data_IF_228852914704
#
_entry.id   IF_228852914704
#
_cell.length_a   1.000
_cell.length_b   1.000
_cell.length_c   1.000
_cell.angle_alpha   90.00
_cell.angle_beta   90.00
_cell.angle_gamma   90.00
#
_symmetry.space_group_name_H-M   'P 1'
#
loop_
_entity.id
_entity.type
_entity.pdbx_description
1 polymer ?
#
# COMPACT_ATOMS: atom_id res chain seq x y z
N UNK A 1 11.15 -28.66 17.75
CA UNK A 1 11.62 -27.58 18.53
C UNK A 1 10.80 -26.09 17.59
N UNK A 2 10.67 -24.97 18.84
CA UNK A 2 9.88 -23.59 17.99
C UNK A 2 11.27 -22.93 17.58
N UNK A 3 11.63 -22.94 16.77
CA UNK A 3 12.90 -21.96 16.21
C UNK A 3 12.55 -20.47 15.97
N UNK A 4 12.32 -19.73 17.28
CA UNK A 4 12.31 -18.08 17.06
C UNK A 4 13.66 -17.83 16.24
N UNK A 5 13.01 -17.48 14.85
CA UNK A 5 14.17 -16.69 14.10
C UNK A 5 14.08 -15.29 14.36
N UNK A 6 14.86 -14.49 15.68
CA UNK A 6 14.81 -13.40 15.87
C UNK A 6 16.49 -13.34 14.92
N UNK A 7 16.59 -13.33 14.19
CA UNK A 7 18.20 -12.85 13.76
C UNK A 7 18.30 -11.73 14.51
N UNK A 8 19.41 -11.54 15.34
CA UNK A 8 20.14 -10.24 15.64
C UNK A 8 20.84 -9.53 15.04
N UNK A 9 20.91 -9.37 14.06
CA UNK A 9 20.97 -8.47 13.08
C UNK A 9 20.29 -7.19 13.63
N UNK A 10 20.90 -5.86 14.18
CA UNK A 10 20.54 -4.85 14.04
C UNK A 10 19.84 -4.56 12.99
N UNK A 11 18.20 -5.02 12.06
CA UNK A 11 18.08 -4.53 11.03
C UNK A 11 17.85 -3.35 10.89
N UNK A 12 18.86 -3.17 9.47
CA UNK A 12 19.15 -1.64 8.84
C UNK A 12 18.10 -1.48 9.32
N UNK A 13 18.92 0.49 9.54
CA UNK A 13 18.28 1.89 9.18
C UNK A 13 16.92 1.76 9.30
N UNK A 14 16.10 1.95 10.14
CA UNK A 14 14.67 2.19 9.52
C UNK A 14 13.79 3.18 8.45
N UNK A 15 14.37 3.02 7.61
CA UNK A 15 14.06 3.67 6.53
C UNK A 15 14.11 2.50 5.14
N UNK A 16 13.62 2.03 5.09
CA UNK A 16 13.07 1.57 4.00
C UNK A 16 12.59 2.61 3.29
N UNK A 17 12.37 3.04 2.32
CA UNK A 17 12.25 4.38 1.12
C UNK A 17 10.72 4.04 1.77
N UNK A 18 10.09 5.31 2.00
CA UNK A 18 8.18 4.76 1.56
C UNK A 18 8.14 4.74 0.11
N UNK A 19 8.07 3.05 0.05
CA UNK A 19 7.86 3.15 -1.68
C UNK A 19 6.72 2.43 -1.82
N UNK A 20 5.96 3.06 -1.89
CA UNK A 20 4.59 3.12 -2.40
C UNK A 20 4.31 2.72 -3.72
N UNK A 21 4.24 1.82 -4.47
CA UNK A 21 3.44 1.59 -6.20
C UNK A 21 1.70 2.52 -6.05
N UNK A 22 2.58 3.52 -6.43
CA UNK A 22 1.28 4.01 -7.41
C UNK A 22 0.71 3.38 -8.55
N UNK A 23 -0.32 2.63 -8.44
CA UNK A 23 -1.02 2.44 -9.85
C UNK A 23 -0.93 3.69 -10.42
N UNK A 24 -0.11 3.92 -11.54
CA UNK A 24 -0.15 5.00 -12.34
C UNK A 24 -1.69 4.84 -13.44
N UNK A 25 -2.46 5.54 -13.35
CA UNK A 25 -3.47 5.95 -13.69
C UNK A 25 -2.79 6.78 -15.13
N UNK A 26 -2.70 6.79 -16.16
CA UNK A 26 -2.31 6.70 -17.54
C UNK A 26 -0.74 6.37 -17.77
N UNK A 27 -0.19 5.76 -18.24
CA UNK A 27 -0.57 6.06 -19.98
C UNK A 27 -0.56 4.69 -20.86
N UNK A 28 -1.39 4.69 -22.32
CA UNK A 28 -1.24 3.83 -22.95
C UNK A 28 -0.10 3.41 -23.22
N UNK A 29 0.49 2.27 -23.46
CA UNK A 29 1.62 1.39 -24.43
C UNK A 29 3.05 1.80 -23.26
N UNK A 30 3.45 0.37 -22.53
CA UNK A 30 4.56 0.03 -21.76
C UNK A 30 4.67 0.70 -19.93
N UNK A 31 4.08 -0.20 -19.31
CA UNK A 31 4.17 -0.07 -17.93
C UNK A 31 5.84 -0.14 -17.41
N UNK A 32 6.02 1.48 -17.14
CA UNK A 32 6.87 1.88 -17.28
C UNK A 32 7.51 1.82 -15.62
N UNK A 33 8.30 0.22 -15.24
CA UNK A 33 8.49 0.40 -14.11
C UNK A 33 9.34 1.21 -12.77
N UNK A 34 8.59 2.27 -12.73
CA UNK A 34 8.71 2.89 -11.96
C UNK A 34 8.02 2.60 -10.46
N UNK A 35 8.66 2.55 -9.24
CA UNK A 35 9.09 3.22 -7.80
C UNK A 35 8.62 4.52 -7.46
N UNK A 36 8.03 4.59 -6.11
CA UNK A 36 7.90 6.28 -5.87
C UNK A 36 8.73 6.28 -4.27
N UNK A 37 9.61 7.10 -4.03
CA UNK A 37 10.13 7.01 -3.17
C UNK A 37 9.54 8.19 -2.36
N UNK A 38 8.55 7.98 -1.35
CA UNK A 38 8.04 9.13 -0.57
C UNK A 38 8.70 9.17 1.05
N UNK A 39 9.25 10.45 0.76
CA UNK A 39 9.95 11.32 2.26
C UNK A 39 8.93 12.40 2.66
N UNK A 40 9.02 11.94 4.37
CA UNK A 40 7.75 12.90 5.40
C UNK A 40 8.79 14.04 5.41
N UNK A 41 8.33 15.01 5.10
CA UNK A 41 8.93 16.80 5.32
C UNK A 41 7.67 17.47 5.97
N UNK A 42 8.88 18.64 6.65
CA UNK A 42 8.22 19.42 8.14
C UNK A 42 8.59 21.06 7.66
N UNK A 43 7.80 21.35 6.24
CA UNK A 43 7.98 22.72 5.87
C UNK A 43 8.01 23.49 7.27
N UNK A 44 8.49 25.25 7.20
CA UNK A 44 8.28 26.16 8.11
C UNK A 44 7.30 26.51 7.59
N UNK A 45 6.50 27.33 8.34
CA UNK A 45 5.30 28.03 8.29
C UNK A 45 4.53 29.13 7.20
N UNK A 46 6.21 29.60 6.53
CA UNK A 46 6.05 30.76 5.61
C UNK A 46 6.03 30.06 4.59
N UNK A 47 7.22 28.89 3.95
CA UNK A 47 6.91 27.86 3.43
C UNK A 47 5.69 26.93 3.10
N UNK A 48 5.26 27.28 4.01
CA UNK A 48 3.62 25.75 3.75
C UNK A 48 2.52 26.97 3.71
N UNK A 49 2.46 27.90 3.66
CA UNK A 49 1.88 29.07 3.50
C UNK A 49 1.78 29.59 1.87
N UNK A 50 3.17 29.71 1.40
CA UNK A 50 3.63 29.46 -0.31
C UNK A 50 3.28 28.02 -1.02
N UNK A 51 3.59 27.37 -0.65
CA UNK A 51 3.10 26.19 -1.06
C UNK A 51 1.35 25.93 -0.84
N UNK A 52 0.74 26.00 0.11
CA UNK A 52 -0.69 26.22 0.27
C UNK A 52 -1.45 27.21 -0.77
N UNK A 53 -0.65 28.20 -1.09
CA UNK A 53 -1.46 29.16 -1.90
C UNK A 53 -1.06 28.75 -3.71
N UNK A 54 0.11 27.66 -3.76
CA UNK A 54 0.31 27.06 -4.73
C UNK A 54 -0.87 26.11 -5.38
N UNK A 55 -1.36 25.00 -4.29
CA UNK A 55 -1.85 24.31 -4.18
C UNK A 55 -3.80 24.97 -4.62
N UNK A 56 -3.89 25.88 -3.93
CA UNK A 56 -5.13 26.71 -4.13
C UNK A 56 -4.97 26.99 -5.95
N UNK A 57 -3.89 27.77 -6.50
CA UNK A 57 -3.82 28.03 -7.91
C UNK A 57 -4.28 26.78 -8.79
N UNK A 58 -3.39 25.58 -8.49
CA UNK A 58 -3.70 24.59 -9.27
C UNK A 58 -4.93 24.05 -9.12
N UNK A 59 -5.83 24.01 -7.73
CA UNK A 59 -7.27 23.99 -7.97
C UNK A 59 -8.08 24.24 -8.54
N UNK A 60 -7.62 25.79 -8.92
CA UNK A 60 -8.55 26.54 -9.69
C UNK A 60 -8.48 26.44 -11.28
N UNK A 61 -7.27 26.40 -11.26
CA UNK A 61 -7.12 26.19 -12.80
C UNK A 61 -7.75 24.25 -12.83
N UNK A 62 -7.75 23.39 -12.30
CA UNK A 62 -7.86 22.07 -12.51
C UNK A 62 -9.71 22.28 -12.36
N UNK A 63 -10.29 22.98 -11.52
CA UNK A 63 -11.63 23.51 -11.81
C UNK A 63 -12.43 24.39 -13.01
N UNK A 64 -11.12 25.17 -13.40
CA UNK A 64 -11.90 25.85 -14.63
C UNK A 64 -11.71 24.90 -15.84
N UNK A 65 -11.01 23.98 -15.54
CA UNK A 65 -10.47 23.21 -17.06
C UNK A 65 -11.96 22.16 -16.92
N UNK A 66 -12.05 21.53 -16.06
CA UNK A 66 -13.76 20.84 -15.74
C UNK A 66 -14.47 21.53 -16.40
N UNK A 67 -14.72 22.75 -15.78
CA UNK A 67 -15.99 23.79 -16.49
C UNK A 67 -16.25 23.60 -17.25
N UNK A 68 -14.82 24.16 -18.29
CA UNK A 68 -14.99 24.65 -19.45
C UNK A 68 -15.14 23.34 -20.25
N UNK A 69 -14.93 22.16 -20.00
CA UNK A 69 -14.62 20.61 -20.54
C UNK A 69 -16.14 20.26 -20.51
N UNK A 70 -16.92 20.26 -19.13
CA UNK A 70 -19.13 20.34 -19.14
C UNK A 70 -19.58 21.04 -20.09
N UNK A 71 -18.92 22.60 -20.37
CA UNK A 71 -19.62 23.44 -21.19
C UNK A 71 -19.46 23.10 -22.58
N UNK A 72 -18.08 22.78 -23.39
CA UNK A 72 -17.66 23.36 -24.51
C UNK A 72 -17.55 21.79 -25.00
N UNK A 73 -17.31 20.43 -23.52
CA UNK A 73 -16.69 19.20 -24.70
C UNK A 73 -15.18 19.39 -24.67
N UNK A 74 -14.50 17.89 -24.35
CA UNK A 74 -13.76 17.87 -24.29
C UNK A 74 -12.38 18.47 -25.79
N UNK A 75 -11.74 19.55 -25.55
CA UNK A 75 -10.78 19.69 -26.75
C UNK A 75 -9.84 18.95 -27.29
N UNK A 76 -9.35 17.99 -28.54
CA UNK A 76 -8.20 17.39 -29.03
C UNK A 76 -6.94 17.38 -28.28
N UNK A 77 -6.49 18.02 -27.45
CA UNK A 77 -5.13 18.52 -26.85
C UNK A 77 -5.43 18.84 -25.78
N UNK A 78 -4.80 18.35 -25.17
CA UNK A 78 -4.39 18.78 -23.61
C UNK A 78 -3.89 20.53 -23.30
N UNK A 79 -2.99 20.49 -24.37
CA UNK A 79 -2.21 21.96 -24.63
C UNK A 79 -3.41 22.62 -24.90
N UNK A 80 -4.32 22.64 -25.94
CA UNK A 80 -5.41 23.39 -26.48
C UNK A 80 -6.15 23.99 -25.16
N UNK A 81 -6.39 23.28 -24.13
CA UNK A 81 -7.15 23.29 -23.20
C UNK A 81 -6.24 24.03 -22.06
N UNK A 82 -4.76 23.97 -22.11
CA UNK A 82 -4.37 24.45 -21.36
C UNK A 82 -3.82 26.45 -21.70
N UNK A 83 -3.86 26.03 -23.04
CA UNK A 83 -3.75 27.93 -23.92
C UNK A 83 -5.03 28.59 -23.36
N UNK A 84 -5.92 27.94 -23.67
CA UNK A 84 -7.38 28.87 -23.16
C UNK A 84 -7.10 29.13 -21.76
N UNK A 85 -7.03 28.28 -20.69
CA UNK A 85 -7.62 28.58 -18.92
C UNK A 85 -6.50 29.11 -18.62
N UNK A 86 -5.00 29.54 -19.37
CA UNK A 86 -4.31 29.68 -18.71
C UNK A 86 -3.54 31.42 -19.31
N UNK A 87 -4.75 31.61 -20.84
CA UNK A 87 -4.88 33.12 -21.05
C UNK A 87 -5.98 33.93 -20.55
N UNK A 88 -7.21 33.18 -19.71
CA UNK A 88 -8.35 33.67 -19.70
C UNK A 88 -7.71 34.40 -18.19
N UNK A 89 -8.78 35.29 -18.03
CA UNK A 89 -8.32 36.31 -17.29
C UNK A 89 -8.43 35.80 -15.50
N UNK A 90 -7.42 35.47 -15.53
CA UNK A 90 -7.02 34.44 -14.16
C UNK A 90 -6.75 35.80 -12.99
N UNK A 91 -7.25 35.78 -11.82
CA UNK A 91 -6.94 36.34 -10.61
C UNK A 91 -5.51 36.90 -10.23
N UNK A 92 -5.39 37.69 -9.40
CA UNK A 92 -3.27 37.79 -9.65
C UNK A 92 -2.96 37.31 -8.51
N UNK A 93 -3.46 36.05 -7.62
CA UNK A 93 -3.18 35.25 -6.44
C UNK A 93 -2.52 33.88 -7.50
N UNK A 94 -3.31 33.16 -8.39
CA UNK A 94 -3.35 32.57 -9.36
C UNK A 94 -2.19 32.88 -10.55
N UNK A 95 -1.73 34.53 -10.96
CA UNK A 95 -1.22 34.65 -11.96
C UNK A 95 0.71 34.34 -11.07
N UNK A 96 0.36 34.57 -10.18
CA UNK A 96 2.07 34.59 -9.10
C UNK A 96 2.42 33.45 -9.18
N UNK A 97 1.23 32.18 -9.01
CA UNK A 97 1.84 31.13 -8.96
C UNK A 97 2.51 30.42 -10.37
N UNK A 98 3.62 29.50 -10.19
CA UNK A 98 4.40 28.94 -11.04
C UNK A 98 4.06 28.22 -11.88
N UNK A 99 3.99 29.14 -13.43
CA UNK A 99 3.17 28.56 -14.36
C UNK A 99 3.49 26.75 -14.52
N UNK A 100 4.15 26.17 -14.55
CA UNK A 100 4.48 24.74 -14.55
C UNK A 100 3.13 24.12 -13.88
N UNK A 101 3.02 24.31 -12.67
CA UNK A 101 2.49 23.37 -11.57
C UNK A 101 0.98 23.80 -12.36
N UNK A 102 0.59 24.79 -13.02
CA UNK A 102 -0.80 25.24 -13.09
C UNK A 102 -0.67 24.30 -14.70
N UNK A 103 -0.31 24.23 -15.37
CA UNK A 103 -0.40 23.44 -16.27
C UNK A 103 -0.06 22.33 -16.12
N UNK A 104 0.50 21.62 -15.12
CA UNK A 104 -0.17 20.49 -14.65
C UNK A 104 -1.39 20.15 -14.49
N UNK A 105 -1.72 20.59 -13.89
CA UNK A 105 -3.41 20.82 -13.08
C UNK A 105 -3.98 20.74 -14.05
N UNK A 106 -4.09 21.40 -15.27
CA UNK A 106 -4.67 21.20 -16.38
C UNK A 106 -4.92 20.33 -17.02
N UNK A 107 -3.58 19.90 -17.25
CA UNK A 107 -3.54 18.58 -18.14
C UNK A 107 -4.48 17.53 -17.19
N UNK A 108 -3.80 17.28 -16.21
CA UNK A 108 -4.43 16.59 -15.38
C UNK A 108 -6.40 16.16 -15.33
N UNK A 109 -6.98 17.81 -15.36
CA UNK A 109 -8.00 17.91 -15.39
C UNK A 109 -8.52 17.37 -16.78
N UNK A 110 -8.23 16.98 -17.88
CA UNK A 110 -8.03 16.73 -19.19
C UNK A 110 -8.52 15.42 -18.85
N UNK A 111 -6.83 14.63 -18.60
CA UNK A 111 -7.07 13.19 -18.57
C UNK A 111 -8.32 12.81 -17.57
N UNK A 112 -8.30 12.88 -16.79
CA UNK A 112 -9.76 13.02 -15.92
C UNK A 112 -10.85 13.32 -16.33
N UNK A 113 -11.34 14.13 -16.93
CA UNK A 113 -12.15 14.15 -17.45
C UNK A 113 -12.42 12.69 -18.83
N UNK A 114 -11.25 13.01 -19.56
CA UNK A 114 -11.36 11.81 -20.23
C UNK A 114 -11.86 10.39 -20.14
N UNK A 115 -11.27 10.05 -19.22
CA UNK A 115 -11.36 8.75 -18.64
C UNK A 115 -12.98 8.58 -18.32
N UNK A 116 -13.66 9.78 -16.84
CA UNK A 116 -14.79 9.90 -16.95
C UNK A 116 -15.77 11.14 -17.53
N UNK A 117 -16.58 11.83 -17.99
CA UNK A 117 -17.57 12.62 -17.98
C UNK A 117 -18.00 13.09 -16.73
N UNK A 118 -18.19 12.25 -16.26
CA UNK A 118 -18.22 13.04 -14.33
C UNK A 118 -17.32 13.42 -13.39
N UNK A 119 -16.22 13.63 -14.35
CA UNK A 119 -15.09 14.13 -13.39
C UNK A 119 -15.59 15.08 -12.47
N UNK A 120 -14.98 14.88 -10.93
CA UNK A 120 -15.47 15.78 -9.90
C UNK A 120 -14.34 17.05 -9.67
N UNK A 121 -15.03 18.35 -9.72
CA UNK A 121 -13.88 18.96 -8.70
C UNK A 121 -13.06 18.67 -7.96
N UNK A 122 -12.32 19.20 -7.57
CA UNK A 122 -11.36 19.45 -6.21
C UNK A 122 -12.00 20.20 -5.38
N UNK A 123 -12.24 19.57 -4.22
CA UNK A 123 -12.48 20.82 -3.34
C UNK A 123 -11.49 21.06 -2.16
N UNK A 124 -11.49 22.01 -1.52
CA UNK A 124 -10.32 22.32 -0.36
C UNK A 124 -10.36 21.41 0.77
N UNK A 125 -11.58 21.16 1.02
CA UNK A 125 -11.90 20.05 1.98
C UNK A 125 -11.33 18.34 1.78
N UNK A 126 -10.89 18.45 0.49
CA UNK A 126 -10.47 17.14 -0.02
C UNK A 126 -9.34 16.48 1.09
N UNK A 127 -8.76 14.83 1.50
CA UNK A 127 -8.26 14.92 1.71
C UNK A 127 -6.34 14.53 1.60
N UNK A 128 -6.30 14.91 0.30
CA UNK A 128 -4.70 14.72 -0.28
C UNK A 128 -4.78 16.25 -0.95
N UNK A 129 -3.74 16.92 -1.03
CA UNK A 129 -3.69 17.83 -2.43
C UNK A 129 -2.23 17.63 -2.62
N UNK A 130 -2.25 17.46 -4.34
CA UNK A 130 -0.67 16.80 -4.84
C UNK A 130 -0.24 18.00 -6.00
N UNK A 131 1.00 18.58 -5.78
CA UNK A 131 1.92 19.48 -6.56
C UNK A 131 2.85 18.78 -7.35
N UNK A 132 2.39 18.63 -8.53
CA UNK A 132 3.41 17.97 -9.58
C UNK A 132 4.31 19.11 -10.38
N UNK A 133 5.50 18.97 -10.06
CA UNK A 133 6.50 19.64 -10.87
C UNK A 133 7.31 18.78 -12.32
N UNK A 134 7.79 19.40 -12.77
CA UNK A 134 8.62 18.91 -14.30
C UNK A 134 9.55 18.97 -13.54
N UNK A 135 10.52 17.91 -14.57
CA UNK A 135 12.22 17.94 -14.54
C UNK A 135 12.79 19.25 -14.52
N UNK A 136 13.85 19.35 -13.60
CA UNK A 136 14.15 20.69 -13.18
C UNK A 136 13.98 21.67 -12.51
N UNK A 137 12.60 21.52 -11.57
CA UNK A 137 12.14 22.19 -11.19
C UNK A 137 12.74 21.81 -9.58
N UNK A 138 13.37 21.19 -9.38
CA UNK A 138 13.82 20.86 -8.58
C UNK A 138 15.47 20.95 -8.72
N UNK A 139 15.94 21.69 -7.64
CA UNK A 139 17.66 22.15 -7.58
C UNK A 139 17.96 22.24 -6.09
N UNK A 140 19.08 22.32 -6.07
CA UNK A 140 19.85 22.52 -4.29
C UNK A 140 18.75 22.20 -3.24
N UNK A 141 18.32 20.93 -3.15
CA UNK A 141 17.42 20.37 -2.25
C UNK A 141 15.93 21.15 -2.38
N UNK A 142 15.27 21.96 -3.12
CA UNK A 142 14.25 22.32 -3.08
C UNK A 142 13.20 22.76 -4.52
N UNK A 143 11.99 23.00 -4.83
CA UNK A 143 11.70 23.10 -5.61
C UNK A 143 11.53 24.77 -5.62
N UNK A 144 11.82 25.24 -7.25
CA UNK A 144 11.88 26.49 -7.20
C UNK A 144 12.68 27.42 -6.90
N UNK A 145 13.87 27.33 -6.44
CA UNK A 145 14.88 27.74 -5.56
C UNK A 145 14.85 29.17 -5.72
N UNK A 146 14.57 30.19 -6.94
CA UNK A 146 14.59 31.57 -6.93
C UNK A 146 13.15 31.80 -6.52
N UNK A 147 12.06 31.07 -6.25
CA UNK A 147 11.02 31.59 -5.31
C UNK A 147 10.55 31.21 -4.11
N UNK A 148 11.37 30.09 -3.76
CA UNK A 148 11.73 29.61 -2.26
C UNK A 148 13.00 29.64 -1.32
N UNK A 149 13.22 31.33 -2.23
CA UNK A 149 14.97 31.69 -1.57
C UNK A 149 14.66 32.09 -0.06
N UNK A 150 15.36 31.56 0.98
CA UNK A 150 15.36 31.93 2.03
C UNK A 150 14.59 31.22 3.20
N UNK A 151 13.56 29.94 2.52
CA UNK A 151 12.43 29.39 3.11
C UNK A 151 13.35 28.23 3.04
N UNK A 152 13.14 27.25 4.38
CA UNK A 152 13.59 25.76 4.70
C UNK A 152 12.40 25.12 4.66
N UNK A 153 12.86 23.44 4.87
CA UNK A 153 12.14 22.57 5.45
C UNK A 153 13.38 21.49 5.85
N UNK A 154 12.73 20.56 6.94
CA UNK A 154 13.09 19.46 7.35
C UNK A 154 12.94 18.34 6.74
N UNK A 155 13.42 17.49 6.53
CA UNK A 155 13.22 16.15 5.74
C UNK A 155 13.54 15.22 6.90
N UNK A 156 12.97 13.61 6.35
CA UNK A 156 13.09 12.93 7.40
C UNK A 156 13.91 12.00 6.73
N UNK A 157 14.46 11.87 6.18
CA UNK A 157 15.21 11.18 5.42
C UNK A 157 16.07 12.27 4.64
N UNK A 158 17.75 11.94 4.25
CA UNK A 158 18.03 12.97 3.32
C UNK A 158 17.82 12.65 1.95
N UNK A 159 17.47 14.17 1.36
CA UNK A 159 17.02 14.65 0.45
C UNK A 159 18.53 14.93 -0.77
N UNK A 160 17.82 14.16 -2.12
CA UNK A 160 18.87 14.36 -2.85
C UNK A 160 18.98 15.97 -3.46
N UNK A 161 19.86 16.65 -4.00
CA UNK A 161 20.27 17.50 -4.39
C UNK A 161 19.72 18.05 -5.51
N UNK A 162 19.77 17.07 -6.54
CA UNK A 162 19.39 17.60 -7.31
C UNK A 162 18.09 15.97 -8.30
N UNK A 163 16.96 16.46 -9.23
CA UNK A 163 16.38 15.24 -9.80
C UNK A 163 16.24 15.17 -10.72
N UNK A 164 16.51 14.12 -11.89
CA UNK A 164 16.54 14.34 -13.18
C UNK A 164 14.81 14.05 -13.52
N UNK A 165 13.64 13.51 -13.15
CA UNK A 165 12.48 13.17 -13.41
C UNK A 165 11.81 14.19 -12.63
N UNK A 166 10.18 14.34 -12.89
CA UNK A 166 9.35 14.97 -12.50
C UNK A 166 9.12 14.60 -10.70
N UNK A 167 8.79 15.19 -10.08
CA UNK A 167 8.55 15.42 -8.69
C UNK A 167 7.17 15.45 -8.47
N UNK A 168 6.77 15.42 -7.19
CA UNK A 168 5.60 15.76 -6.65
C UNK A 168 5.67 16.01 -5.22
N UNK A 169 4.77 17.12 -4.95
CA UNK A 169 4.72 17.59 -3.24
C UNK A 169 3.08 16.96 -2.99
N UNK A 170 3.26 16.59 -1.81
CA UNK A 170 1.58 15.66 -1.33
C UNK A 170 1.72 16.23 0.05
N UNK A 171 0.55 16.75 -0.12
CA UNK A 171 -0.21 17.36 1.38
C UNK A 171 -1.38 16.36 1.68
N UNK A 172 -1.05 15.54 2.74
CA UNK A 172 -2.35 14.48 3.77
C UNK A 172 -3.19 15.44 4.73
N UNK A 173 -3.99 16.12 4.93
CA UNK A 173 -4.69 16.97 5.41
C UNK A 173 -3.26 18.06 6.20
N UNK A 174 -2.61 17.99 7.70
CA UNK A 174 -1.24 18.36 7.78
C UNK A 174 -0.05 18.08 8.38
N UNK A 175 -0.17 16.90 6.55
CA UNK A 175 0.97 16.32 6.24
C UNK A 175 2.02 16.58 4.99
N UNK A 176 3.24 16.84 5.05
CA UNK A 176 3.30 17.26 3.51
C UNK A 176 4.74 15.92 3.21
N UNK A 177 4.52 15.36 2.28
CA UNK A 177 5.47 14.05 1.43
C UNK A 177 6.33 14.67 0.23
N UNK A 178 6.84 14.76 0.25
CA UNK A 178 7.93 14.65 -1.20
C UNK A 178 8.15 13.13 -2.03
N UNK A 179 8.05 13.13 -3.14
CA UNK A 179 7.62 12.24 -4.11
C UNK A 179 8.58 12.36 -5.09
N UNK A 180 9.84 11.06 -4.81
CA UNK A 180 10.53 11.14 -6.13
C UNK A 180 10.68 9.69 -6.84
N UNK A 181 10.32 9.52 -8.39
CA UNK A 181 10.26 8.66 -9.48
C UNK A 181 11.38 8.18 -9.62
N UNK A 182 11.78 6.78 -8.98
CA UNK A 182 12.82 6.18 -9.39
C UNK A 182 12.65 4.67 -10.07
N UNK A 183 13.28 4.55 -10.98
CA UNK A 183 13.27 3.11 -11.90
C UNK A 183 13.27 2.16 -10.97
N UNK A 184 12.42 0.98 -10.89
CA UNK A 184 12.40 -0.53 -9.64
C UNK A 184 13.76 -1.05 -10.74
N UNK A 185 14.37 -1.02 -9.82
CA UNK A 185 16.16 -1.92 -9.91
C UNK A 185 15.52 -3.16 -9.25
N UNK A 186 15.24 -4.23 -10.75
CA UNK A 186 15.04 -5.58 -10.34
C UNK A 186 16.48 -6.06 -9.41
N UNK A 187 16.58 -6.68 -8.62
CA UNK A 187 17.37 -7.30 -7.57
C UNK A 187 17.09 -8.69 -7.53
N UNK A 188 17.78 -9.75 -8.37
CA UNK A 188 17.57 -11.25 -8.08
C UNK A 188 17.84 -11.90 -6.50
N UNK A 189 17.06 -12.47 -5.76
CA UNK A 189 17.03 -12.76 -4.46
C UNK A 189 17.66 -14.58 -4.84
N UNK A 190 18.69 -15.29 -4.30
CA UNK A 190 19.39 -16.55 -4.14
C UNK A 190 18.79 -16.90 -3.59
N UNK A 191 17.61 -16.71 -2.74
CA UNK A 191 16.83 -17.48 -1.85
C UNK A 191 16.04 -19.00 -3.07
N UNK A 192 16.45 -19.75 -2.26
CA UNK A 192 15.73 -21.48 -2.60
C UNK A 192 14.66 -21.94 -2.02
N UNK A 193 14.23 -21.20 -0.56
CA UNK A 193 13.02 -21.83 0.31
C UNK A 193 12.22 -21.72 -0.15
N UNK A 194 10.94 -22.37 -0.55
CA UNK A 194 9.56 -22.49 -0.45
C UNK A 194 8.67 -22.40 1.10
N UNK A 195 7.53 -21.22 0.79
CA UNK A 195 6.70 -21.41 2.13
C UNK A 195 5.24 -21.04 1.54
N UNK A 196 4.15 -22.02 2.63
CA UNK A 196 3.10 -21.72 2.57
C UNK A 196 2.71 -20.32 3.65
N UNK A 197 1.76 -19.54 3.29
CA UNK A 197 1.21 -18.76 4.35
C UNK A 197 -0.16 -19.08 4.42
N UNK A 198 -0.47 -18.89 5.93
CA UNK A 198 -2.12 -18.78 6.58
C UNK A 198 -2.08 -17.53 7.11
N UNK A 199 -2.79 -16.87 7.17
CA UNK A 199 -3.64 -15.18 7.77
C UNK A 199 -4.07 -15.88 9.11
N UNK A 200 -3.64 -15.07 9.88
CA UNK A 200 -4.50 -15.41 11.35
C UNK A 200 -4.39 -13.70 11.44
N UNK A 201 -5.23 -13.44 12.95
CA UNK A 201 -5.58 -12.54 13.90
C UNK A 201 -4.56 -12.48 14.67
N UNK A 202 -4.08 -13.37 15.71
CA UNK A 202 -3.40 -13.59 16.89
C UNK A 202 -1.99 -13.72 16.24
N UNK A 203 -1.59 -14.68 15.04
CA UNK A 203 -0.03 -13.78 14.67
C UNK A 203 -0.90 -13.62 13.45
N UNK A 204 -0.19 -12.57 12.72
CA UNK A 204 -0.69 -11.81 11.66
C UNK A 204 -0.50 -12.85 10.48
N UNK A 205 0.33 -13.63 10.47
CA UNK A 205 0.85 -14.70 9.46
C UNK A 205 1.42 -16.12 10.50
N UNK A 206 1.00 -17.24 10.07
CA UNK A 206 1.21 -18.48 9.83
C UNK A 206 2.37 -19.58 8.06
N UNK A 207 3.94 -19.60 8.80
CA UNK A 207 4.16 -20.23 7.81
C UNK A 207 4.47 -21.57 7.79
N UNK A 208 4.39 -22.37 7.23
CA UNK A 208 5.05 -23.52 6.62
C UNK A 208 6.02 -23.41 6.01
N UNK A 209 7.37 -24.45 5.73
CA UNK A 209 8.13 -23.52 5.07
C UNK A 209 9.24 -25.45 4.59
N UNK A 210 8.05 -26.74 4.88
CA UNK A 210 8.24 -27.60 4.70
C UNK A 210 9.03 -28.56 5.38
N UNK A 211 9.83 -27.65 6.66
CA UNK A 211 10.37 -28.05 7.70
C UNK A 211 9.90 -28.02 9.08
N UNK A 212 9.53 -27.10 8.72
CA UNK A 212 8.64 -26.36 10.47
C UNK A 212 7.97 -25.11 9.89
N UNK A 213 7.56 -25.06 11.04
CA UNK A 213 6.43 -23.84 11.13
C UNK A 213 7.35 -22.37 11.56
N UNK A 214 7.12 -20.90 10.89
CA UNK A 214 7.18 -19.82 11.51
C UNK A 214 6.08 -19.43 11.81
N UNK A 215 5.71 -18.55 12.92
CA UNK A 215 4.84 -17.54 13.33
C UNK A 215 5.58 -16.24 13.49
N UNK A 216 4.73 -15.32 12.68
CA UNK A 216 5.23 -13.81 11.89
C UNK A 216 4.34 -12.92 12.73
N UNK A 217 4.87 -12.26 13.62
CA UNK A 217 4.09 -10.77 13.93
C UNK A 217 3.50 -11.30 15.62
N UNK A 218 4.01 -12.37 16.08
CA UNK A 218 2.85 -12.79 16.93
C UNK A 218 2.90 -12.13 18.77
N UNK A 219 1.53 -11.83 18.78
CA UNK A 219 1.39 -10.62 20.09
C UNK A 219 1.67 -9.08 19.54
N UNK A 220 1.90 -9.24 18.48
CA UNK A 220 1.90 -6.90 18.00
C UNK A 220 1.01 -6.62 18.00
N UNK A 221 -0.75 -7.30 17.48
CA UNK A 221 -1.98 -7.20 17.65
C UNK A 221 -2.19 -6.44 18.83
N UNK A 222 -1.77 -6.73 20.23
CA UNK A 222 -1.82 -6.24 21.44
C UNK A 222 -1.88 -4.71 21.66
N UNK A 223 -0.69 -4.26 21.21
CA UNK A 223 -0.35 -2.96 20.93
C UNK A 223 -1.41 -1.76 19.76
N UNK A 224 -1.77 -2.64 18.74
CA UNK A 224 -2.90 -2.17 17.52
C UNK A 224 -4.23 -2.22 18.82
N UNK A 225 -4.89 -3.06 19.25
CA UNK A 225 -5.84 -3.37 19.37
C UNK A 225 -5.91 -2.62 20.56
N UNK A 226 -5.30 -2.03 21.34
CA UNK A 226 -4.84 -0.92 22.56
C UNK A 226 -5.47 0.38 21.77
N UNK A 227 -4.97 0.65 20.31
CA UNK A 227 -4.51 2.31 19.79
C UNK A 227 -6.09 2.16 19.56
N UNK A 228 -6.75 1.42 18.45
CA UNK A 228 -7.67 0.85 18.35
C UNK A 228 -9.34 1.33 19.54
N UNK A 229 -8.92 0.49 20.67
CA UNK A 229 -9.71 0.73 21.65
C UNK A 229 -9.90 2.76 22.22
N UNK A 230 -8.81 3.14 22.28
CA UNK A 230 -8.72 4.40 22.32
C UNK A 230 -9.14 5.27 20.88
N UNK A 231 -9.32 5.03 20.08
CA UNK A 231 -9.56 5.50 18.45
C UNK A 231 -11.56 5.53 18.98
N UNK A 232 -11.88 4.97 19.97
CA UNK A 232 -13.13 4.27 19.59
C UNK A 232 -14.09 5.28 20.89
N UNK A 233 -12.62 4.68 21.92
CA UNK A 233 -13.98 6.19 22.93
C UNK A 233 -13.88 7.61 22.66
N UNK A 234 -12.55 7.53 21.71
CA UNK A 234 -12.10 9.04 21.12
C UNK A 234 -13.70 9.24 19.90
N UNK A 235 -14.08 8.20 19.32
CA UNK A 235 -15.24 8.54 18.55
C UNK A 235 -16.79 8.68 19.18
N UNK A 236 -16.30 8.14 20.20
CA UNK A 236 -17.51 7.56 21.19
C UNK A 236 -18.62 9.44 21.75
N UNK A 237 -17.08 10.19 22.37
CA UNK A 237 -16.82 11.22 23.01
C UNK A 237 -17.14 12.25 21.86
N UNK A 238 -16.75 12.05 20.63
CA UNK A 238 -17.03 12.83 19.68
C UNK A 238 -18.71 13.55 19.05
N UNK A 239 -19.06 12.05 18.94
CA UNK A 239 -20.61 12.13 18.95
C UNK A 239 -21.27 13.28 19.40
N UNK A 240 -20.72 13.22 20.61
CA UNK A 240 -21.62 14.20 21.98
C UNK A 240 -20.75 15.52 22.28
N UNK A 241 -19.93 15.54 21.58
CA UNK A 241 -18.63 16.97 21.84
C UNK A 241 -18.98 18.57 21.48
N UNK A 242 -19.22 19.61 21.74
CA UNK A 242 -19.52 20.44 20.90
C UNK A 242 -18.62 21.19 19.39
N UNK A 243 -18.83 22.39 18.88
CA UNK A 243 -18.38 21.97 17.50
C UNK A 243 -16.88 22.47 17.67
N UNK A 244 -16.23 23.26 18.20
CA UNK A 244 -14.87 23.81 18.29
C UNK A 244 -13.91 22.61 19.36
N UNK A 245 -14.82 21.74 19.99
CA UNK A 245 -14.01 20.87 20.74
C UNK A 245 -13.66 19.55 19.43
N UNK A 246 -15.00 19.35 18.64
CA UNK A 246 -15.19 18.54 17.85
C UNK A 246 -13.69 18.28 16.66
N UNK A 247 -13.98 19.58 16.60
CA UNK A 247 -12.67 19.99 15.58
C UNK A 247 -10.93 19.04 15.77
N UNK A 248 -10.92 19.77 17.15
CA UNK A 248 -10.07 19.23 17.78
C UNK A 248 -9.52 17.85 17.97
N UNK A 249 -10.56 17.26 18.92
CA UNK A 249 -11.06 15.76 18.45
C UNK A 249 -10.87 14.74 17.47
N UNK A 250 -11.16 15.38 15.79
CA UNK A 250 -11.53 14.67 14.67
C UNK A 250 -9.91 15.11 14.25
N UNK A 251 -8.99 15.96 14.39
CA UNK A 251 -7.42 15.82 14.39
C UNK A 251 -6.85 15.02 14.88
N UNK A 252 -7.09 14.53 16.89
CA UNK A 252 -6.62 13.81 17.25
C UNK A 252 -6.86 11.99 16.65
N UNK A 253 -8.02 11.91 16.35
CA UNK A 253 -8.81 10.90 16.17
C UNK A 253 -7.77 10.05 14.52
N UNK A 254 -7.74 11.08 13.87
CA UNK A 254 -7.16 11.36 12.46
C UNK A 254 -5.41 10.78 12.84
N UNK A 255 -4.62 11.59 13.71
CA UNK A 255 -3.32 11.26 14.20
C UNK A 255 -3.39 9.58 14.64
N UNK A 256 -4.40 9.60 15.10
CA UNK A 256 -4.44 8.16 16.20
C UNK A 256 -4.62 6.82 14.85
N UNK A 257 -5.41 7.39 14.15
CA UNK A 257 -5.66 6.46 12.90
C UNK A 257 -4.52 6.39 12.02
N UNK A 258 -3.90 7.72 11.73
CA UNK A 258 -2.18 7.41 10.63
C UNK A 258 -1.36 6.61 11.96
N UNK A 259 -1.12 6.76 13.18
CA UNK A 259 -0.57 6.34 13.49
C UNK A 259 -0.42 4.43 13.88
N UNK A 260 -1.83 3.72 13.74
CA UNK A 260 -1.99 2.29 13.74
C UNK A 260 -2.06 2.40 11.81
N UNK A 261 -2.32 2.61 11.18
CA UNK A 261 -1.83 2.74 9.88
C UNK A 261 -0.13 2.33 9.82
N UNK A 262 0.77 3.63 10.17
CA UNK A 262 1.78 3.21 10.43
C UNK A 262 2.55 1.84 10.60
N UNK A 263 2.08 1.35 11.95
CA UNK A 263 2.50 -0.14 12.52
C UNK A 263 2.05 -0.63 11.86
N UNK A 264 0.99 -1.31 11.24
CA UNK A 264 0.36 -2.32 10.45
C UNK A 264 1.66 -2.06 9.17
N UNK A 265 1.96 -1.14 8.20
CA UNK A 265 2.64 -0.62 7.30
C UNK A 265 4.04 -0.97 7.37
N UNK A 266 4.55 -0.82 8.85
CA UNK A 266 5.63 -1.45 9.13
C UNK A 266 6.10 -2.92 9.35
N UNK A 267 5.04 -3.37 10.09
CA UNK A 267 4.67 -4.72 10.15
C UNK A 267 5.12 -5.24 8.30
N UNK A 268 3.95 -5.09 7.84
CA UNK A 268 4.54 -5.30 6.22
C UNK A 268 5.38 -5.17 5.54
N UNK A 269 6.12 -4.16 5.99
CA UNK A 269 7.01 -4.19 5.36
C UNK A 269 8.33 -5.49 5.46
N UNK A 270 8.24 -5.01 6.81
CA UNK A 270 9.31 -5.99 7.69
C UNK A 270 9.23 -7.41 7.29
N UNK A 271 7.97 -7.41 7.06
CA UNK A 271 7.14 -9.35 6.82
C UNK A 271 7.65 -9.46 5.65
N UNK A 272 7.62 -8.85 4.71
CA UNK A 272 7.53 -8.82 3.32
C UNK A 272 8.72 -8.58 2.85
N UNK A 273 9.84 -8.36 3.29
CA UNK A 273 11.39 -7.95 3.61
C UNK A 273 11.75 -9.61 3.66
N UNK A 274 11.54 -9.78 4.92
CA UNK A 274 12.12 -11.19 5.55
C UNK A 274 11.24 -12.62 4.30
N UNK A 275 10.32 -12.00 4.07
CA UNK A 275 9.97 -13.24 3.30
C UNK A 275 10.42 -13.34 1.88
N UNK A 276 10.79 -12.15 0.96
CA UNK A 276 10.99 -11.96 -0.11
C UNK A 276 12.69 -12.31 -0.15
N UNK A 277 13.32 -12.08 1.09
CA UNK A 277 14.90 -12.33 1.17
C UNK A 277 14.90 -14.01 0.98
N UNK A 278 14.25 -14.91 1.82
CA UNK A 278 14.41 -16.04 2.71
C UNK A 278 13.52 -16.87 1.85
N UNK A 279 12.75 -17.08 0.69
CA UNK A 279 11.94 -18.02 0.02
C UNK A 279 11.52 -17.47 -1.27
N UNK A 280 11.97 -18.19 -2.39
CA UNK A 280 12.06 -17.92 -3.75
C UNK A 280 10.66 -18.32 -4.30
N UNK A 281 9.81 -18.91 -3.56
CA UNK A 281 8.52 -19.27 -3.98
C UNK A 281 7.65 -19.22 -2.56
N UNK A 282 6.46 -18.37 -2.79
CA UNK A 282 5.89 -17.77 -1.47
C UNK A 282 4.43 -18.43 -2.29
N UNK A 283 3.43 -19.60 -1.38
CA UNK A 283 2.42 -19.30 -1.59
C UNK A 283 1.71 -18.63 -0.27
N UNK A 284 0.23 -18.24 -1.00
CA UNK A 284 -0.38 -17.12 -0.17
C UNK A 284 -2.16 -17.44 -0.66
N UNK A 285 -2.97 -17.53 0.38
CA UNK A 285 -4.36 -17.71 0.12
C UNK A 285 -4.89 -16.80 -0.42
N UNK A 286 -5.80 -16.72 -1.59
CA UNK A 286 -6.90 -15.78 -2.07
C UNK A 286 -7.76 -15.13 -0.52
N UNK A 287 -7.69 -13.37 -1.05
CA UNK A 287 -8.14 -12.78 0.41
C UNK A 287 -9.30 -12.43 -0.19
N UNK A 288 -10.60 -13.34 0.07
CA UNK A 288 -11.72 -12.85 0.24
C UNK A 288 -12.31 -11.84 1.14
N UNK A 289 -11.27 -11.00 1.76
CA UNK A 289 -11.56 -10.08 3.01
C UNK A 289 -13.28 -9.38 3.03
N UNK A 290 -13.58 -8.94 1.79
CA UNK A 290 -15.00 -8.13 2.06
C UNK A 290 -15.96 -9.29 2.22
N UNK A 291 -15.48 -10.59 1.33
CA UNK A 291 -17.02 -11.65 1.99
C UNK A 291 -16.57 -11.88 3.26
N UNK A 292 -15.73 -12.31 3.68
CA UNK A 292 -15.45 -12.95 5.01
C UNK A 292 -16.19 -11.78 6.35
N UNK A 293 -16.22 -10.61 6.25
CA UNK A 293 -16.31 -9.85 7.20
C UNK A 293 -17.58 -8.66 6.82
N UNK A 294 -18.68 -10.04 5.63
CA UNK A 294 -20.00 -8.69 5.51
C UNK A 294 -20.58 -9.71 7.11
N UNK A 295 -21.50 -8.74 7.28
CA UNK A 295 -22.70 -8.97 8.09
C UNK A 295 -23.11 -10.13 8.24
N UNK A 296 -23.76 -10.51 7.10
CA UNK A 296 -24.77 -11.76 6.71
C UNK A 296 -23.83 -13.02 6.35
N UNK A 297 -23.70 -13.91 6.93
CA UNK A 297 -23.29 -15.16 6.93
C UNK A 297 -21.57 -15.32 7.38
N UNK A 298 -21.50 -14.46 8.29
CA UNK A 298 -20.33 -13.89 9.20
C UNK A 298 -20.27 -15.41 10.56
N UNK A 299 -18.97 -16.37 10.26
CA UNK A 299 -18.85 -17.53 10.91
C UNK A 299 -17.50 -16.64 12.14
N UNK A 300 -17.42 -15.99 12.21
CA UNK A 300 -16.30 -15.33 13.43
C UNK A 300 -17.26 -14.29 14.11
N UNK A 301 -16.46 -13.91 15.38
CA UNK A 301 -17.46 -12.79 15.88
C UNK A 301 -16.77 -11.29 15.53
N UNK A 302 -17.67 -10.06 15.55
CA UNK A 302 -17.26 -8.60 15.23
C UNK A 302 -15.87 -8.18 15.42
N UNK A 303 -14.79 -8.57 16.91
CA UNK A 303 -13.74 -8.14 17.57
C UNK A 303 -12.85 -8.77 16.46
N UNK A 304 -12.96 -10.34 15.96
CA UNK A 304 -12.07 -10.49 14.93
C UNK A 304 -12.03 -10.24 13.83
N UNK A 305 -13.37 -10.11 13.09
CA UNK A 305 -13.49 -9.25 12.29
C UNK A 305 -13.11 -7.56 12.11
N UNK A 306 -13.06 -7.14 12.76
CA UNK A 306 -12.25 -6.22 12.95
C UNK A 306 -10.78 -6.10 13.08
N UNK A 307 -10.30 -7.09 13.78
CA UNK A 307 -9.18 -7.05 13.71
C UNK A 307 -8.59 -7.60 12.70
N UNK A 308 -8.81 -8.36 11.44
CA UNK A 308 -8.68 -8.69 10.38
C UNK A 308 -8.68 -7.62 9.30
N UNK A 309 -9.81 -6.42 9.59
CA UNK A 309 -10.12 -5.57 8.51
C UNK A 309 -9.08 -4.60 9.40
N UNK A 310 -8.51 -4.25 10.41
CA UNK A 310 -7.43 -3.08 10.57
C UNK A 310 -6.01 -3.89 10.47
N UNK A 311 -5.56 -5.73 9.97
CA UNK A 311 -4.44 -5.85 9.67
C UNK A 311 -4.16 -5.44 8.02
N UNK A 312 -5.47 -5.32 7.07
CA UNK A 312 -5.59 -5.18 6.07
C UNK A 312 -4.90 -5.99 4.78
N UNK A 313 -5.04 -7.33 5.34
CA UNK A 313 -4.31 -8.45 4.67
C UNK A 313 -4.73 -8.37 2.60
N UNK A 314 -5.08 -7.90 2.72
CA UNK A 314 -5.47 -7.51 1.38
C UNK A 314 -4.40 -6.52 0.54
N UNK A 315 -4.17 -5.54 1.29
CA UNK A 315 -3.04 -4.06 1.07
C UNK A 315 -1.62 -5.20 1.35
N UNK A 316 -1.65 -5.43 2.13
CA UNK A 316 -0.13 -6.93 2.43
C UNK A 316 -0.19 -7.76 1.26
N UNK A 317 -0.75 -8.21 0.52
CA UNK A 317 -1.16 -9.51 -0.42
C UNK A 317 -0.36 -8.33 -1.13
N UNK A 318 -0.75 -6.82 -1.74
CA UNK A 318 -0.24 -6.39 -2.73
C UNK A 318 0.95 -5.71 -3.13
N UNK A 319 1.21 -5.34 -1.60
CA UNK A 319 2.73 -4.94 -1.41
C UNK A 319 3.69 -6.21 -1.38
N UNK A 320 3.38 -7.00 -1.09
CA UNK A 320 4.23 -8.68 -1.20
C UNK A 320 4.51 -9.00 -2.62
N UNK A 321 3.55 -8.73 -3.54
CA UNK A 321 3.39 -9.34 -4.58
C UNK A 321 4.67 -8.27 -5.40
N UNK A 322 4.39 -6.34 -5.45
CA UNK A 322 4.99 -5.90 -5.46
C UNK A 322 6.33 -5.92 -5.27
N UNK A 323 6.92 -6.48 -3.75
CA UNK A 323 8.24 -6.65 -3.76
C UNK A 323 8.83 -7.71 -3.91
N UNK A 324 7.68 -9.06 -4.40
CA UNK A 324 8.52 -9.84 -5.11
C UNK A 324 8.54 -10.17 -6.14
N UNK A 325 7.81 -8.95 -7.31
CA UNK A 325 8.21 -8.75 -8.61
C UNK A 325 9.86 -8.01 -8.44
N UNK A 326 10.05 -7.19 -7.97
CA UNK A 326 11.18 -6.43 -7.63
C UNK A 326 12.21 -7.61 -7.45
N UNK A 327 12.21 -8.61 -6.60
CA UNK A 327 12.89 -9.66 -6.18
C UNK A 327 13.29 -10.96 -6.60
N UNK A 328 12.53 -10.91 -7.62
CA UNK A 328 11.97 -11.95 -8.57
C UNK A 328 11.77 -13.17 -7.90
N UNK A 329 11.02 -12.90 -6.87
CA UNK A 329 10.54 -13.97 -6.42
C UNK A 329 8.79 -14.35 -6.47
N UNK A 330 8.36 -15.92 -6.77
CA UNK A 330 7.05 -16.25 -7.34
C UNK A 330 6.10 -16.06 -6.09
N UNK A 331 5.20 -15.27 -5.89
CA UNK A 331 4.32 -15.39 -5.63
C UNK A 331 2.77 -16.13 -6.21
N UNK A 332 2.39 -17.49 -5.55
CA UNK A 332 1.52 -18.07 -6.34
C UNK A 332 -0.08 -17.99 -5.54
N UNK A 333 -0.94 -17.56 -5.67
CA UNK A 333 -2.47 -17.34 -5.06
C UNK A 333 -3.02 -18.80 -5.22
N UNK A 334 -3.28 -19.29 -4.17
CA UNK A 334 -3.52 -20.46 -3.81
C UNK A 334 -5.70 -20.00 -2.93
N UNK A 335 -6.37 -21.22 -3.62
CA UNK A 335 -7.75 -20.98 -3.58
C UNK A 335 -7.85 -21.85 -1.93
N UNK A 336 -8.79 -20.77 -0.83
CA UNK A 336 -8.36 -20.92 0.48
C UNK A 336 -9.76 -22.44 1.04
N UNK A 337 -9.53 -23.37 -0.50
CA UNK A 337 -11.47 -23.60 0.05
C UNK A 337 -11.10 -24.26 0.88
N UNK A 338 -11.79 -25.29 2.10
CA UNK A 338 -11.58 -26.20 2.85
C UNK A 338 -9.98 -26.66 3.84
N UNK A 339 -9.05 -25.54 3.53
CA UNK A 339 -7.64 -25.77 3.64
C UNK A 339 -7.88 -25.90 5.54
N UNK A 340 -8.48 -24.81 6.20
CA UNK A 340 -8.82 -24.67 7.65
C UNK A 340 -9.72 -25.99 8.47
N UNK A 341 -10.32 -26.62 7.46
CA UNK A 341 -11.53 -27.54 8.29
C UNK A 341 -10.55 -28.98 7.90
N UNK A 342 -9.51 -29.24 6.85
CA UNK A 342 -9.63 -31.06 6.17
C UNK A 342 -7.94 -31.46 7.40
N UNK A 343 -8.13 -32.28 7.36
CA UNK A 343 -7.18 -32.83 8.52
C UNK A 343 -5.76 -33.33 7.39
N UNK A 344 -4.93 -32.94 7.79
CA UNK A 344 -3.71 -33.05 6.76
C UNK A 344 -3.18 -34.82 7.05
N UNK A 345 -3.22 -35.22 8.47
CA UNK A 345 -2.92 -36.58 8.54
C UNK A 345 -4.18 -37.66 7.19
N UNK A 346 -5.41 -37.24 7.68
CA UNK A 346 -6.43 -38.60 6.67
C UNK A 346 -7.14 -37.49 6.07
N UNK A 347 -7.21 -36.56 5.73
CA UNK A 347 -8.67 -36.10 4.85
C UNK A 347 -9.76 -35.90 5.03
N UNK A 348 -10.05 -35.98 6.47
CA UNK A 348 -11.23 -35.74 6.87
C UNK A 348 -11.91 -34.21 7.41
N UNK A 349 -12.80 -34.01 6.81
CA UNK A 349 -13.74 -32.60 6.74
C UNK A 349 -13.51 -32.26 8.11
N UNK A 350 -13.53 -31.60 9.13
CA UNK A 350 -14.01 -30.92 10.53
C UNK A 350 -15.58 -30.18 10.40
N UNK A 351 -16.34 -30.77 10.24
CA UNK A 351 -17.57 -29.99 10.17
C UNK A 351 -18.37 -28.78 11.44
N UNK A 352 -17.96 -29.71 12.58
CA UNK A 352 -18.47 -28.60 13.78
C UNK A 352 -16.97 -27.96 14.23
N UNK A 353 -15.73 -27.30 13.64
CA UNK A 353 -14.50 -26.76 14.29
C UNK A 353 -14.69 -25.68 14.68
N UNK A 354 -15.67 -24.64 14.71
CA UNK A 354 -15.85 -23.43 15.60
C UNK A 354 -14.96 -22.67 16.02
N UNK A 355 -14.67 -22.14 17.01
CA UNK A 355 -13.70 -21.17 17.26
C UNK A 355 -12.55 -21.84 18.20
N UNK A 356 -12.00 -22.70 18.43
CA UNK A 356 -11.38 -23.54 18.84
C UNK A 356 -9.70 -23.12 18.33
N UNK A 357 -8.97 -23.29 18.89
CA UNK A 357 -7.80 -22.90 18.81
C UNK A 357 -6.80 -23.78 18.40
N UNK A 358 -6.75 -25.16 18.87
CA UNK A 358 -6.67 -26.53 18.44
C UNK A 358 -7.20 -27.67 17.74
N UNK A 359 -7.39 -27.92 16.17
CA UNK A 359 -7.03 -28.95 15.65
C UNK A 359 -7.22 -29.85 16.20
N UNK A 360 -8.86 -31.10 16.07
CA UNK A 360 -8.60 -32.39 17.08
C UNK A 360 -9.39 -32.89 15.95
N UNK A 361 -8.70 -34.06 15.28
CA UNK A 361 -9.20 -34.62 14.11
C UNK A 361 -10.30 -35.87 15.35
N UNK A 362 -11.59 -35.73 14.67
CA UNK A 362 -12.66 -36.89 15.26
C UNK A 362 -12.07 -38.11 14.56
N UNK A 363 -11.49 -38.45 13.15
CA UNK A 363 -11.74 -39.64 12.51
C UNK A 363 -10.36 -40.56 12.98
N UNK A 364 -8.86 -39.29 13.25
CA UNK A 364 -7.94 -40.05 13.50
C UNK A 364 -7.11 -39.71 14.73
N UNK A 365 -8.04 -38.82 15.27
CA UNK A 365 -7.18 -37.97 16.70
C UNK A 365 -5.73 -37.31 16.56
N UNK A 366 -5.61 -36.68 15.62
CA UNK A 366 -4.64 -35.64 14.73
C UNK A 366 -4.61 -34.56 15.85
N UNK A 367 -3.90 -33.86 16.50
CA UNK A 367 -3.67 -32.81 17.17
C UNK A 367 -2.50 -31.98 16.72
N UNK A 368 -3.03 -30.44 16.27
CA UNK A 368 -2.08 -29.27 15.92
C UNK A 368 -3.28 -27.79 16.01
N UNK A 369 -2.05 -27.37 16.32
CA UNK A 369 -2.56 -25.91 16.66
C UNK A 369 -3.40 -25.38 15.07
N UNK A 370 -4.52 -24.68 15.42
CA UNK A 370 -5.36 -24.78 13.94
C UNK A 370 -4.42 -23.67 12.87
N UNK A 371 -3.71 -22.82 13.40
CA UNK A 371 -3.04 -22.20 12.58
C UNK A 371 -1.90 -22.58 11.98
N UNK A 372 -1.38 -23.67 12.43
CA UNK A 372 -0.56 -24.32 11.71
C UNK A 372 -1.29 -25.64 10.84
N UNK A 373 -2.77 -25.79 11.15
CA UNK A 373 -3.51 -27.05 10.26
C UNK A 373 -3.47 -25.96 8.82
N UNK A 374 -3.74 -24.94 9.09
CA UNK A 374 -4.16 -24.32 7.88
C UNK A 374 -3.01 -23.69 7.08
N UNK A 375 -1.97 -23.91 7.60
CA UNK A 375 -0.47 -23.32 6.98
C UNK A 375 -0.01 -24.81 5.90
N UNK A 376 -0.22 -26.02 6.66
CA UNK A 376 -0.18 -27.59 5.85
C UNK A 376 -0.96 -27.41 4.62
N UNK A 377 -2.26 -27.19 5.54
CA UNK A 377 -3.51 -27.11 3.99
C UNK A 377 -3.48 -26.22 2.93
N UNK A 378 -2.73 -25.33 3.03
CA UNK A 378 -2.38 -24.05 1.99
C UNK A 378 -1.08 -24.78 1.49
N UNK A 379 -0.43 -25.26 2.34
CA UNK A 379 1.16 -26.10 1.09
C UNK A 379 0.69 -27.52 0.13
N UNK A 380 -0.22 -28.11 1.13
CA UNK A 380 -0.53 -29.51 0.39
C UNK A 380 -1.65 -29.14 -0.62
N UNK A 381 -2.79 -27.68 -0.82
CA UNK A 381 -3.28 -27.58 -1.69
C UNK A 381 -2.63 -27.01 -3.01
N UNK A 382 -1.77 -26.08 -3.10
CA UNK A 382 -0.61 -25.39 -3.49
C UNK A 382 0.21 -26.48 -4.17
N UNK A 383 0.89 -27.55 -3.79
CA UNK A 383 1.24 -28.68 -4.33
C UNK A 383 0.21 -29.44 -5.66
N UNK A 384 -0.86 -29.95 -4.60
CA UNK A 384 -1.86 -30.14 -5.97
C UNK A 384 -2.18 -29.56 -7.02
N UNK A 385 -2.74 -28.35 -6.98
CA UNK A 385 -3.09 -27.26 -7.65
C UNK A 385 -2.06 -26.92 -8.73
N UNK A 386 -0.45 -26.62 -8.09
CA UNK A 386 0.61 -26.43 -9.35
C UNK A 386 0.88 -27.76 -9.92
N UNK A 387 1.41 -27.70 -11.52
CA UNK A 387 1.96 -28.94 -11.80
C UNK A 387 3.31 -28.43 -12.06
N UNK A 388 3.84 -29.64 -11.34
CA UNK A 388 5.68 -28.89 -11.70
C UNK A 388 6.07 -29.63 -12.81
N UNK A 389 6.76 -29.37 -13.83
CA UNK A 389 7.48 -30.03 -14.97
C UNK A 389 9.03 -29.91 -14.76
N UNK A 390 8.77 -31.38 -14.69
CA UNK A 390 10.38 -31.73 -14.11
C UNK A 390 10.69 -31.84 -15.83
N UNK A 391 11.68 -31.25 -16.72
CA UNK A 391 12.30 -31.67 -18.06
C UNK A 391 13.95 -31.30 -17.48
N UNK A 392 14.62 -32.10 -18.19
CA UNK A 392 15.89 -32.50 -17.88
C UNK A 392 16.86 -31.19 -18.04
N UNK A 393 16.79 -30.43 -16.47
CA UNK A 393 17.70 -29.07 -16.28
C UNK A 393 17.31 -27.89 -16.33
N UNK A 394 15.66 -27.91 -16.77
CA UNK A 394 14.77 -26.76 -16.29
C UNK A 394 13.68 -27.27 -15.70
N UNK A 395 13.99 -26.32 -13.84
CA UNK A 395 12.54 -26.60 -13.24
C UNK A 395 11.81 -25.78 -13.69
N UNK A 396 10.39 -25.55 -14.61
CA UNK A 396 9.33 -24.82 -14.86
C UNK A 396 8.24 -25.26 -13.96
N UNK A 397 8.00 -23.88 -13.19
CA UNK A 397 6.61 -24.21 -12.46
C UNK A 397 5.57 -24.00 -13.64
N UNK A 398 4.74 -24.88 -13.57
CA UNK A 398 3.56 -24.87 -14.55
C UNK A 398 2.24 -24.62 -13.78
N UNK A 399 1.69 -23.16 -13.46
CA UNK A 399 0.80 -22.75 -12.38
C UNK A 399 0.52 -22.53 -13.76
N UNK A 400 -1.48 -23.06 -13.89
CA UNK A 400 -2.27 -22.76 -14.95
C UNK A 400 -2.45 -21.17 -14.85
N UNK A 401 -2.12 -20.62 -13.65
CA UNK A 401 -2.65 -19.23 -13.74
C UNK A 401 -1.40 -17.97 -13.31
N UNK A 402 0.49 -18.05 -13.44
CA UNK A 402 0.74 -16.56 -14.59
C UNK A 402 1.89 -17.50 -14.98
N UNK A 403 2.28 -16.90 -16.41
CA UNK A 403 3.04 -16.67 -17.00
C UNK A 403 4.40 -16.03 -16.50
N UNK A 404 5.50 -17.06 -17.50
CA UNK A 404 7.09 -16.84 -17.33
C UNK A 404 7.83 -15.91 -15.96
N UNK A 405 8.49 -17.24 -15.47
CA UNK A 405 9.63 -17.10 -14.68
C UNK A 405 10.63 -16.48 -15.58
N UNK A 406 11.34 -15.73 -15.44
CA UNK A 406 12.30 -15.20 -16.40
C UNK A 406 13.89 -15.17 -15.15
N UNK A 407 14.74 -16.59 -15.93
CA UNK A 407 15.45 -17.00 -15.41
C UNK A 407 16.70 -15.75 -14.80
N UNK A 408 17.25 -15.99 -13.14
CA UNK A 408 18.38 -15.46 -12.97
C UNK A 408 20.00 -16.11 -13.05
N UNK A 409 19.99 -16.16 -14.18
CA UNK A 409 22.03 -16.51 -14.09
C UNK A 409 22.42 -15.54 -12.93
N UNK A 410 23.07 -17.10 -12.49
CA UNK A 410 23.82 -16.40 -11.46
C UNK A 410 24.87 -15.90 -11.39
#
# INVERSE_FOLDING_TARGET
MTTTFLPNRNWLRISSPSCTASAVGSTDSENTGLQSRKIRIYPEPALAKVWKRWQAACRYCYNQAIAYQRQHGVPRTARKLRDIILRSDLPQWVKDAPCHIKQNAVVEAWLAFRRSKDARFRSVRDRSHTLQFNAGNFRNGTWYPKLTRGLAFRASEEMPREWARGTELMRVKDRWYAIFPEPVNEQCSLAKGVVALDPGVRSFLTGFDGAGFVNIAKGDFGRIARLCYHLDDLQSRLSKAPRLKRRRMRQAAFRLRERIRNLVDECHRKVAAFLTDNYRLIFLPTFESAKMVAKAGRKFGSKTARAMLTWAHYRFQQFLKFQAKKKNVVVVEVSEAYTSKTCTKCGHIHTKLGGAKVFRCPKCSHRLPRDWQGALGVMLRALRDTAFLFGNGQNAIASPLSSNAQQCSA
#
